data_IF_443172595793
#
_entry.id   IF_443172595793
#
_cell.length_a   1.000
_cell.length_b   1.000
_cell.length_c   1.000
_cell.angle_alpha   90.00
_cell.angle_beta   90.00
_cell.angle_gamma   90.00
#
_symmetry.space_group_name_H-M   'P 1'
#
loop_
_entity.id
_entity.type
_entity.pdbx_description
1 polymer ?
#
# COMPACT_ATOMS: atom_id res chain seq x y z
N UNK A 1 -83.12 20.67 -7.96
CA UNK A 1 -82.54 21.54 -8.86
C UNK A 1 -80.92 21.10 -9.25
N UNK A 2 -81.04 20.80 -10.71
CA UNK A 2 -80.41 20.37 -11.26
C UNK A 2 -79.82 21.28 -11.85
N UNK A 3 -78.32 21.38 -11.93
CA UNK A 3 -77.52 22.16 -12.78
C UNK A 3 -77.41 22.28 -14.05
N UNK A 4 -76.66 22.89 -14.71
CA UNK A 4 -76.45 22.73 -15.83
C UNK A 4 -75.11 23.18 -16.63
N UNK A 5 -74.20 21.85 -17.49
CA UNK A 5 -73.13 22.01 -18.06
C UNK A 5 -72.78 23.33 -19.18
N UNK A 6 -71.39 23.43 -19.28
CA UNK A 6 -71.20 23.88 -20.28
C UNK A 6 -70.70 25.89 -20.71
N UNK A 7 -69.70 26.15 -21.24
CA UNK A 7 -68.24 25.23 -21.95
C UNK A 7 -67.30 26.21 -21.87
N UNK A 8 -66.11 25.57 -21.48
CA UNK A 8 -65.12 26.59 -21.96
C UNK A 8 -64.34 26.48 -23.49
N UNK A 9 -64.87 27.76 -24.41
CA UNK A 9 -63.85 27.72 -25.86
C UNK A 9 -62.71 28.06 -25.65
N UNK A 10 -62.48 26.75 -25.93
CA UNK A 10 -60.97 27.08 -26.17
C UNK A 10 -60.78 27.85 -27.78
N UNK A 11 -60.32 28.64 -27.47
CA UNK A 11 -59.73 29.43 -28.91
C UNK A 11 -58.52 28.77 -29.56
N UNK A 12 -58.52 28.23 -30.34
CA UNK A 12 -57.67 27.41 -30.92
C UNK A 12 -57.03 28.69 -32.52
N UNK A 13 -55.97 29.69 -31.82
CA UNK A 13 -55.56 30.02 -33.33
C UNK A 13 -55.54 29.36 -34.73
N UNK A 14 -55.65 30.04 -35.57
CA UNK A 14 -56.01 29.30 -36.98
C UNK A 14 -53.96 29.35 -37.28
N UNK A 15 -53.62 27.75 -38.57
CA UNK A 15 -53.08 27.49 -38.78
C UNK A 15 -52.55 28.36 -40.33
N UNK A 16 -51.86 29.54 -40.07
CA UNK A 16 -51.05 29.99 -41.18
C UNK A 16 -49.51 29.66 -41.66
N UNK A 17 -49.10 29.38 -42.32
CA UNK A 17 -48.05 29.17 -42.64
C UNK A 17 -46.54 29.45 -42.71
N UNK A 18 -45.51 29.25 -42.67
CA UNK A 18 -44.51 29.35 -42.73
C UNK A 18 -43.61 30.91 -41.85
N UNK A 19 -42.94 30.09 -40.67
CA UNK A 19 -41.84 30.96 -40.03
C UNK A 19 -41.37 29.71 -39.12
N UNK A 20 -40.01 29.71 -39.52
CA UNK A 20 -38.90 28.97 -38.51
C UNK A 20 -38.52 28.13 -37.77
N UNK A 21 -38.05 26.87 -37.80
CA UNK A 21 -37.61 26.36 -36.73
C UNK A 21 -37.07 27.42 -35.80
N UNK A 22 -37.92 27.17 -34.55
CA UNK A 22 -36.80 27.65 -33.45
C UNK A 22 -37.71 27.93 -32.09
N UNK A 23 -37.52 26.64 -31.48
CA UNK A 23 -38.20 26.44 -30.02
C UNK A 23 -37.25 25.39 -28.83
N UNK A 24 -36.23 26.07 -29.13
CA UNK A 24 -35.21 25.76 -28.11
C UNK A 24 -35.68 25.84 -26.92
N UNK A 25 -36.13 24.82 -25.74
CA UNK A 25 -36.54 25.28 -24.66
C UNK A 25 -35.10 25.96 -23.55
N UNK A 26 -35.58 26.81 -23.72
CA UNK A 26 -34.11 27.85 -22.79
C UNK A 26 -34.96 28.24 -21.58
N UNK A 27 -35.21 27.21 -20.74
CA UNK A 27 -35.13 27.45 -19.01
C UNK A 27 -33.84 27.38 -18.92
N UNK A 28 -34.02 28.88 -17.48
CA UNK A 28 -32.55 29.21 -17.33
C UNK A 28 -32.57 28.26 -15.74
N UNK A 29 -31.74 27.22 -16.66
CA UNK A 29 -30.80 25.69 -15.78
C UNK A 29 -29.60 26.51 -14.69
N UNK A 30 -30.31 27.10 -13.69
CA UNK A 30 -29.20 27.20 -12.61
C UNK A 30 -28.18 25.99 -12.05
N UNK A 31 -27.22 26.50 -12.35
CA UNK A 31 -25.88 24.90 -11.79
C UNK A 31 -26.32 24.67 -10.32
N UNK A 32 -27.40 23.44 -10.04
CA UNK A 32 -27.44 23.28 -8.45
C UNK A 32 -26.40 22.19 -8.18
N UNK A 33 -24.82 22.08 -8.43
CA UNK A 33 -23.67 21.54 -7.64
C UNK A 33 -22.66 22.97 -7.11
N UNK A 34 -22.67 24.16 -7.16
CA UNK A 34 -21.25 25.18 -7.18
C UNK A 34 -20.74 25.06 -5.90
N UNK A 35 -21.53 24.33 -5.07
CA UNK A 35 -21.12 23.82 -3.26
C UNK A 35 -20.51 22.80 -3.40
N UNK A 36 -20.56 21.58 -4.51
CA UNK A 36 -20.10 20.42 -4.00
C UNK A 36 -18.52 20.62 -5.40
N UNK A 37 -18.96 21.74 -6.59
CA UNK A 37 -17.73 22.15 -7.26
C UNK A 37 -17.14 22.79 -6.42
N UNK A 38 -17.06 23.52 -5.66
CA UNK A 38 -15.83 24.44 -4.22
C UNK A 38 -15.48 23.30 -3.48
N UNK A 39 -16.42 21.79 -3.16
CA UNK A 39 -15.58 21.16 -2.63
C UNK A 39 -14.64 20.20 -2.59
N UNK A 40 -14.75 20.04 -4.29
CA UNK A 40 -13.83 19.23 -5.14
C UNK A 40 -12.48 20.23 -5.62
N UNK A 41 -13.03 21.46 -5.97
CA UNK A 41 -11.90 21.89 -6.07
C UNK A 41 -11.24 22.41 -5.06
N UNK A 42 -11.22 22.46 -3.57
CA UNK A 42 -10.52 22.87 -2.45
C UNK A 42 -10.09 20.99 -1.88
N UNK A 43 -10.16 20.20 -2.04
CA UNK A 43 -9.89 19.01 -2.30
C UNK A 43 -8.26 18.98 -3.02
N UNK A 44 -8.85 18.90 -4.27
CA UNK A 44 -7.85 18.79 -5.07
C UNK A 44 -6.62 19.85 -5.05
N UNK A 45 -6.85 20.99 -4.61
CA UNK A 45 -5.79 22.33 -4.29
C UNK A 45 -4.87 21.34 -2.85
N UNK A 46 -6.03 21.49 -1.86
CA UNK A 46 -5.28 20.58 -0.85
C UNK A 46 -4.33 19.30 -1.08
N UNK A 47 -4.40 18.32 -1.93
CA UNK A 47 -3.84 17.34 -2.54
C UNK A 47 -2.06 18.10 -3.59
N UNK A 48 -2.68 18.76 -4.43
CA UNK A 48 -1.51 19.82 -4.83
C UNK A 48 -0.41 20.17 -3.87
N UNK A 49 -0.87 21.18 -3.18
CA UNK A 49 -0.35 21.48 -1.65
C UNK A 49 0.61 21.06 -1.10
N UNK A 50 -0.55 19.24 -0.35
CA UNK A 50 0.79 18.33 0.15
C UNK A 50 1.68 17.92 -0.25
N UNK A 51 1.27 17.35 -1.84
CA UNK A 51 2.40 16.61 -2.53
C UNK A 51 3.24 17.94 -2.59
N UNK A 52 3.19 18.93 -3.49
CA UNK A 52 4.28 20.14 -3.32
C UNK A 52 5.36 20.23 -2.45
N UNK A 53 4.36 20.21 -1.15
CA UNK A 53 5.42 20.38 -0.11
C UNK A 53 6.24 19.14 0.32
N UNK A 54 5.61 17.93 0.02
CA UNK A 54 6.26 16.76 0.69
C UNK A 54 7.77 16.49 -0.62
N UNK A 55 7.32 17.09 -1.85
CA UNK A 55 8.43 17.01 -2.85
C UNK A 55 9.65 18.41 -2.48
N UNK A 56 9.29 19.64 -2.21
CA UNK A 56 10.32 20.60 -2.11
C UNK A 56 10.77 20.66 -0.50
N UNK A 57 10.48 19.92 0.46
CA UNK A 57 11.00 19.69 1.26
C UNK A 57 11.46 18.44 2.02
N UNK A 58 10.84 17.50 0.96
CA UNK A 58 11.49 15.41 1.53
C UNK A 58 12.28 15.51 0.03
N UNK A 59 13.03 14.69 0.85
CA UNK A 59 13.75 13.80 -0.88
C UNK A 59 13.07 12.24 -0.70
N UNK A 60 12.33 12.11 -2.01
CA UNK A 60 11.93 11.29 -2.52
C UNK A 60 12.45 9.80 -2.81
N UNK A 61 14.03 9.98 -2.85
CA UNK A 61 14.72 8.63 -2.88
C UNK A 61 14.95 7.91 -1.71
N UNK A 62 14.25 8.62 -0.67
CA UNK A 62 14.33 7.71 0.35
C UNK A 62 13.41 6.24 1.07
N UNK A 63 12.76 7.06 -0.44
CA UNK A 63 11.78 5.85 -0.13
C UNK A 63 11.92 4.35 -1.60
N UNK A 64 12.68 4.49 -2.13
CA UNK A 64 13.62 3.64 -3.08
C UNK A 64 14.91 3.18 -2.71
N UNK A 65 15.80 3.61 -2.03
CA UNK A 65 17.04 3.95 -1.54
C UNK A 65 17.45 3.93 0.07
N UNK A 66 18.40 2.75 0.27
CA UNK A 66 18.83 2.43 1.63
C UNK A 66 19.56 3.93 2.50
N UNK A 67 19.64 4.10 3.49
CA UNK A 67 20.20 4.65 4.52
C UNK A 67 21.42 3.97 4.92
N UNK A 68 22.22 4.87 5.40
CA UNK A 68 23.58 4.75 5.63
C UNK A 68 23.36 4.81 7.51
N UNK A 69 24.39 4.28 8.00
CA UNK A 69 24.30 4.43 9.33
C UNK A 69 24.31 6.11 10.29
N UNK A 70 24.91 7.03 8.84
CA UNK A 70 24.25 8.68 9.47
C UNK A 70 23.40 9.25 8.78
N UNK A 71 22.29 8.17 8.55
CA UNK A 71 21.20 8.80 7.58
C UNK A 71 21.40 9.59 6.37
N UNK A 72 21.84 8.90 5.84
CA UNK A 72 22.41 9.85 4.42
C UNK A 72 21.79 8.76 3.38
N UNK A 73 21.49 9.15 2.29
CA UNK A 73 20.95 8.03 1.45
C UNK A 73 21.94 8.05 0.36
N UNK A 74 21.76 6.20 -0.24
CA UNK A 74 22.36 5.84 -0.96
C UNK A 74 22.87 6.15 -2.16
N UNK A 75 23.51 6.43 -3.06
CA UNK A 75 23.41 7.60 -4.34
C UNK A 75 23.18 8.81 -4.41
N UNK A 76 23.32 9.42 -3.00
CA UNK A 76 23.10 10.49 -2.95
C UNK A 76 24.51 11.60 -2.86
N UNK A 77 24.44 12.57 -4.37
CA UNK A 77 25.64 13.14 -4.67
C UNK A 77 25.79 14.64 -3.72
N UNK A 78 24.84 14.91 -2.49
CA UNK A 78 25.21 16.08 -1.64
C UNK A 78 25.25 15.61 -0.21
N UNK A 79 25.25 14.04 -0.17
CA UNK A 79 25.35 12.90 1.37
C UNK A 79 27.14 13.52 1.60
N UNK A 80 27.37 13.62 2.71
CA UNK A 80 28.56 13.95 3.49
C UNK A 80 28.93 12.40 4.59
N UNK A 81 29.76 11.66 3.98
CA UNK A 81 30.27 11.60 2.89
C UNK A 81 30.12 11.40 1.61
N UNK A 82 30.58 11.44 0.22
CA UNK A 82 29.43 11.90 -1.30
C UNK A 82 29.67 10.40 -1.38
N UNK A 83 28.11 9.82 -1.58
CA UNK A 83 27.69 8.82 -2.18
C UNK A 83 27.25 8.18 -3.23
N UNK A 84 27.24 9.18 -4.26
CA UNK A 84 27.65 9.25 -5.81
C UNK A 84 27.51 8.30 -6.63
N UNK A 85 28.17 6.94 -5.71
CA UNK A 85 28.51 6.15 -6.81
C UNK A 85 27.91 4.68 -5.76
N UNK A 86 27.71 4.79 -4.66
CA UNK A 86 27.61 4.05 -3.51
C UNK A 86 25.66 3.71 -3.54
N UNK A 87 25.36 3.18 -4.47
CA UNK A 87 23.79 3.20 -4.61
C UNK A 87 23.85 1.99 -3.87
N UNK A 88 24.02 1.12 -3.35
CA UNK A 88 23.81 -0.26 -2.81
C UNK A 88 23.92 -0.41 -0.72
N UNK A 89 22.77 -0.37 -0.05
CA UNK A 89 22.78 -0.94 1.23
C UNK A 89 22.87 -2.15 1.81
N UNK A 90 24.09 -1.73 2.65
CA UNK A 90 24.95 -3.48 3.09
C UNK A 90 24.60 -3.30 4.40
N UNK A 91 24.60 -4.51 4.93
CA UNK A 91 24.60 -4.33 6.54
C UNK A 91 25.89 -4.75 7.16
N UNK A 92 26.71 -4.12 7.93
CA UNK A 92 27.85 -4.37 8.07
C UNK A 92 28.25 -5.95 9.00
N UNK A 93 27.19 -6.32 10.71
CA UNK A 93 27.64 -6.46 11.29
C UNK A 93 25.70 -7.21 11.39
N UNK A 94 26.33 -8.98 11.20
CA UNK A 94 25.67 -10.16 10.96
C UNK A 94 24.80 -10.69 12.25
N UNK A 95 25.56 -10.16 13.54
CA UNK A 95 24.37 -10.46 14.85
C UNK A 95 23.42 -9.74 15.13
N UNK A 96 23.36 -8.20 14.64
CA UNK A 96 22.35 -7.01 14.66
C UNK A 96 21.16 -7.51 13.83
N UNK A 97 21.71 -8.32 12.42
CA UNK A 97 20.57 -8.43 11.77
C UNK A 97 19.91 -9.67 12.43
N UNK A 98 20.70 -11.26 12.72
CA UNK A 98 19.69 -11.66 12.85
C UNK A 98 19.23 -11.59 14.48
N UNK A 99 19.75 -10.46 15.29
CA UNK A 99 19.11 -9.72 16.96
C UNK A 99 17.46 -9.46 16.08
N UNK A 100 17.60 -8.73 15.18
CA UNK A 100 16.36 -8.26 14.99
C UNK A 100 15.28 -9.19 14.37
N UNK A 101 15.26 -10.53 13.86
CA UNK A 101 14.52 -11.56 13.76
C UNK A 101 14.10 -12.14 14.54
N UNK A 102 14.75 -12.15 16.11
CA UNK A 102 14.15 -12.64 17.30
C UNK A 102 12.92 -11.88 17.76
N UNK A 103 12.30 -12.93 18.75
CA UNK A 103 10.68 -12.36 18.46
C UNK A 103 10.65 -11.71 19.89
N UNK A 104 11.71 -11.91 20.56
CA UNK A 104 11.73 -10.98 22.18
C UNK A 104 12.65 -10.28 22.22
N UNK A 105 13.47 -9.96 21.27
CA UNK A 105 14.20 -8.59 21.10
C UNK A 105 13.72 -6.78 20.65
N UNK A 106 14.22 -6.06 21.28
CA UNK A 106 13.84 -5.10 21.33
C UNK A 106 14.67 -4.42 19.92
N UNK A 107 15.22 -4.76 19.57
CA UNK A 107 16.78 -4.33 18.36
C UNK A 107 15.73 -4.38 17.26
N UNK A 108 15.16 -3.47 16.45
CA UNK A 108 14.94 -3.09 15.13
C UNK A 108 15.88 -3.49 13.62
N UNK A 109 15.65 -4.11 12.70
CA UNK A 109 16.74 -3.76 11.35
C UNK A 109 16.77 -2.32 11.20
N UNK A 110 16.30 -1.64 11.31
CA UNK A 110 16.21 0.14 10.89
C UNK A 110 17.51 0.46 11.96
N UNK A 111 17.45 0.02 13.01
CA UNK A 111 18.59 0.45 13.83
C UNK A 111 20.36 -0.48 13.69
N UNK A 112 20.02 -1.49 13.11
CA UNK A 112 21.20 -1.95 12.26
C UNK A 112 22.09 -0.99 11.06
N UNK A 113 23.43 -1.73 11.72
CA UNK A 113 24.20 0.01 11.35
C UNK A 113 24.37 -1.13 9.73
N UNK A 114 24.73 -0.29 8.86
CA UNK A 114 24.62 -0.59 7.70
C UNK A 114 25.08 1.22 6.81
N UNK A 115 25.64 0.39 5.75
CA UNK A 115 26.70 1.31 4.90
C UNK A 115 26.19 1.26 3.16
N UNK A 116 26.79 2.31 2.07
CA UNK A 116 26.52 2.04 1.03
C UNK A 116 27.99 2.00 0.37
N UNK A 117 27.35 0.49 -0.27
CA UNK A 117 28.65 0.17 -1.46
C UNK A 117 27.71 0.32 -3.40
N UNK A 118 29.50 0.23 -3.52
CA UNK A 118 29.31 0.10 -5.03
C UNK A 118 28.62 -1.41 -5.42
N UNK A 119 29.12 -2.52 -5.12
CA UNK A 119 28.59 -3.42 -5.31
C UNK A 119 28.56 -4.65 -3.80
N UNK A 120 27.78 -5.76 -3.92
CA UNK A 120 27.83 -6.32 -2.55
C UNK A 120 28.77 -7.46 -2.15
N UNK A 121 29.24 -7.52 -1.11
CA UNK A 121 30.42 -8.36 -0.91
C UNK A 121 30.44 -9.74 -0.86
N UNK A 122 31.13 -10.19 -1.30
CA UNK A 122 31.67 -12.09 -1.44
C UNK A 122 32.31 -12.52 -0.50
N UNK A 123 31.86 -13.16 0.35
CA UNK A 123 33.86 -13.80 0.71
C UNK A 123 34.34 -14.38 -0.41
N UNK A 124 35.83 -14.24 0.06
CA UNK A 124 36.55 -15.18 -0.73
C UNK A 124 36.95 -16.71 -0.14
N UNK A 125 37.32 -16.97 -1.46
CA UNK A 125 37.22 -18.79 -1.24
C UNK A 125 38.68 -18.75 -0.68
N UNK A 126 39.79 -18.24 -0.20
CA UNK A 126 40.79 -19.04 0.21
C UNK A 126 41.30 -17.57 1.43
N UNK A 127 40.34 -17.01 1.50
CA UNK A 127 40.83 -15.46 2.89
C UNK A 127 40.16 -15.31 3.44
N UNK A 128 39.82 -14.17 4.55
CA UNK A 128 38.90 -13.34 5.04
C UNK A 128 38.73 -11.99 4.94
N UNK A 129 37.78 -11.57 3.94
CA UNK A 129 37.30 -10.36 2.99
C UNK A 129 36.76 -9.74 4.66
N UNK A 130 37.27 -8.53 5.04
CA UNK A 130 36.41 -7.27 5.20
C UNK A 130 35.92 -5.98 4.62
N UNK A 131 34.60 -5.75 5.49
CA UNK A 131 33.93 -4.54 4.44
C UNK A 131 34.37 -3.23 6.33
N UNK A 132 35.02 -2.04 6.07
CA UNK A 132 35.31 -1.11 6.94
C UNK A 132 33.99 -0.33 6.79
N UNK A 133 33.96 0.30 8.18
CA UNK A 133 33.24 1.82 7.76
C UNK A 133 33.77 3.10 6.70
N UNK A 134 33.41 4.54 6.59
CA UNK A 134 34.04 5.03 6.06
C UNK A 134 35.33 5.59 6.33
N UNK A 135 35.82 6.28 5.85
CA UNK A 135 37.92 6.23 6.26
C UNK A 135 37.37 7.96 6.55
N UNK A 136 37.30 7.80 8.10
CA UNK A 136 37.09 8.96 9.02
C UNK A 136 38.06 8.91 10.38
N UNK A 137 38.17 10.40 11.05
CA UNK A 137 39.03 10.18 11.62
C UNK A 137 40.29 10.17 11.73
N UNK A 138 41.13 9.14 12.60
CA UNK A 138 42.44 8.95 12.60
C UNK A 138 42.62 8.20 11.09
N UNK A 139 42.04 7.54 10.54
CA UNK A 139 42.36 7.06 9.33
C UNK A 139 42.34 7.86 7.79
N UNK A 140 43.77 8.34 7.96
CA UNK A 140 43.83 8.83 6.51
C UNK A 140 44.01 8.09 5.46
N UNK A 141 42.47 7.73 4.83
CA UNK A 141 42.38 7.00 3.59
C UNK A 141 41.11 8.41 3.20
N UNK A 142 41.19 8.30 1.50
CA UNK A 142 40.41 9.33 0.83
C UNK A 142 38.98 8.57 0.68
N UNK A 143 37.84 8.75 0.26
CA UNK A 143 36.90 7.58 -0.17
C UNK A 143 37.12 6.98 -1.48
N UNK A 144 38.09 7.75 -2.16
CA UNK A 144 38.42 7.19 -3.56
C UNK A 144 39.15 5.83 -3.12
N UNK A 145 40.28 6.01 -2.62
CA UNK A 145 41.17 5.14 -2.29
C UNK A 145 40.77 3.66 -1.29
N UNK A 146 39.40 3.86 -0.73
CA UNK A 146 38.66 3.10 -0.13
C UNK A 146 38.24 2.28 -0.65
N UNK A 147 37.18 2.32 -1.86
CA UNK A 147 36.69 2.15 -2.53
C UNK A 147 38.01 1.11 -3.31
N UNK A 148 38.83 1.62 -4.19
CA UNK A 148 39.82 0.78 -5.07
C UNK A 148 40.42 -0.16 -4.11
N UNK A 149 40.02 -0.30 -2.41
CA UNK A 149 40.83 -1.06 -1.83
C UNK A 149 39.37 -2.08 -1.84
N UNK A 150 38.05 -2.18 -2.26
CA UNK A 150 37.37 -2.78 -2.02
C UNK A 150 36.39 -2.92 -0.33
N UNK A 151 36.72 -1.22 -0.01
CA UNK A 151 36.26 -1.36 1.27
C UNK A 151 37.11 -1.66 2.20
N UNK A 152 38.08 -2.38 2.03
CA UNK A 152 39.39 -3.11 3.25
C UNK A 152 40.46 -2.13 3.58
N UNK A 153 40.26 -2.05 4.95
CA UNK A 153 41.57 -1.28 5.32
C UNK A 153 42.21 -2.21 6.73
N UNK A 154 41.79 -3.24 6.96
CA UNK A 154 41.91 -3.97 8.20
C UNK A 154 43.08 -3.84 8.52
N UNK A 155 44.28 -4.32 7.61
CA UNK A 155 45.65 -4.62 7.71
C UNK A 155 46.37 -3.19 8.54
N UNK A 156 45.32 -1.95 7.69
CA UNK A 156 46.29 -0.76 8.66
C UNK A 156 45.97 -0.12 9.86
N UNK A 157 45.10 -0.76 10.29
CA UNK A 157 44.42 -0.75 11.97
C UNK A 157 45.57 -1.45 12.68
N UNK A 158 44.99 0.21 14.09
CA UNK A 158 46.19 -0.20 15.24
C UNK A 158 45.40 -1.20 16.04
N UNK A 159 46.23 -1.90 16.55
CA UNK A 159 45.76 -3.17 17.85
C UNK A 159 44.30 -3.14 18.41
N UNK A 160 44.16 -2.01 18.90
CA UNK A 160 43.17 -1.22 19.49
C UNK A 160 41.91 -1.59 18.54
N UNK A 161 42.10 -1.18 17.42
CA UNK A 161 40.92 -1.23 16.73
C UNK A 161 40.43 -2.35 16.12
N UNK A 162 41.60 -3.46 16.12
CA UNK A 162 41.65 -4.49 15.32
C UNK A 162 40.85 -5.31 16.45
N UNK A 163 40.70 -5.31 17.50
CA UNK A 163 40.56 -5.80 18.93
C UNK A 163 38.68 -5.61 18.95
N UNK A 164 38.32 -4.74 18.89
CA UNK A 164 37.06 -3.79 18.26
C UNK A 164 36.41 -4.69 17.14
N UNK A 165 36.78 -4.66 16.42
CA UNK A 165 36.45 -5.33 14.69
C UNK A 165 36.12 -6.76 15.00
N UNK A 166 37.11 -7.48 15.70
CA UNK A 166 37.08 -8.90 16.06
C UNK A 166 36.23 -9.06 16.77
N UNK A 167 35.59 -7.78 17.97
CA UNK A 167 34.41 -8.07 19.15
C UNK A 167 33.23 -7.45 18.02
N UNK A 168 33.38 -7.42 16.86
CA UNK A 168 31.85 -6.56 16.38
C UNK A 168 31.38 -5.47 16.60
N UNK A 169 32.04 -4.48 16.96
CA UNK A 169 32.38 -2.97 17.70
C UNK A 169 32.61 -2.44 16.09
N UNK A 170 33.11 -2.43 15.63
CA UNK A 170 33.64 -1.47 14.40
C UNK A 170 35.95 -1.30 14.35
N UNK A 171 36.01 -0.67 13.55
CA UNK A 171 35.59 0.04 12.35
C UNK A 171 35.17 -1.37 11.26
N UNK A 172 35.97 -2.37 11.53
CA UNK A 172 35.58 -3.02 9.83
C UNK A 172 35.16 -4.23 10.82
N UNK A 173 33.82 -5.36 9.38
CA UNK A 173 33.74 -6.20 9.73
C UNK A 173 33.64 -7.32 8.39
N UNK A 174 33.64 -8.77 8.94
CA UNK A 174 33.56 -9.66 8.05
C UNK A 174 33.42 -10.21 7.48
N UNK A 175 33.29 -10.59 6.37
CA UNK A 175 32.75 -10.58 5.48
C UNK A 175 32.22 -12.48 4.90
N UNK A 176 31.09 -12.91 6.15
CA UNK A 176 30.78 -14.29 6.07
C UNK A 176 30.05 -14.91 5.50
N UNK A 177 29.19 -13.97 5.08
CA UNK A 177 27.60 -14.44 4.74
C UNK A 177 28.02 -13.95 3.08
N UNK A 178 27.58 -14.62 2.12
CA UNK A 178 27.75 -14.34 0.62
C UNK A 178 25.99 -13.45 0.92
N UNK A 179 26.55 -12.21 -0.27
CA UNK A 179 25.56 -11.30 -0.45
C UNK A 179 25.05 -10.99 -1.81
N UNK A 180 23.62 -10.56 -2.18
CA UNK A 180 23.02 -10.35 -3.53
C UNK A 180 22.34 -9.36 -3.48
N UNK A 181 22.75 -8.38 -4.65
CA UNK A 181 22.00 -7.18 -4.84
C UNK A 181 20.47 -7.63 -5.11
N UNK A 182 19.36 -7.24 -4.15
CA UNK A 182 18.30 -7.23 -4.47
C UNK A 182 17.24 -5.52 -4.08
N UNK A 183 17.22 -5.05 -5.19
CA UNK A 183 16.41 -3.88 -4.70
C UNK A 183 16.68 -3.12 -4.32
N UNK A 184 18.63 -2.71 -5.01
CA UNK A 184 19.29 -1.54 -4.17
C UNK A 184 19.73 -1.78 -2.58
N UNK A 185 19.85 -3.05 -2.55
CA UNK A 185 19.89 -3.50 -0.90
C UNK A 185 21.00 -5.10 -1.02
N UNK A 186 21.78 -4.98 -0.42
CA UNK A 186 22.48 -6.52 -0.48
C UNK A 186 21.97 -7.50 0.61
N UNK A 187 21.11 -8.16 0.61
CA UNK A 187 20.72 -9.51 0.95
C UNK A 187 21.56 -10.83 1.27
N UNK A 188 21.60 -11.07 2.79
CA UNK A 188 22.84 -12.02 3.14
C UNK A 188 21.44 -13.58 3.11
N UNK A 189 22.71 -14.55 1.99
CA UNK A 189 22.46 -15.97 1.68
C UNK A 189 22.45 -16.81 3.46
N UNK A 190 21.08 -17.09 3.84
CA UNK A 190 21.16 -18.08 4.51
C UNK A 190 22.63 -18.71 5.32
N UNK A 191 22.98 -19.10 4.42
CA UNK A 191 24.15 -20.43 4.27
C UNK A 191 25.69 -19.19 4.71
N UNK A 192 26.46 -19.00 6.05
CA UNK A 192 27.76 -18.49 5.59
C UNK A 192 28.83 -19.45 4.93
N UNK A 193 30.26 -18.64 4.55
CA UNK A 193 31.03 -19.67 3.94
C UNK A 193 32.16 -20.78 4.88
N UNK A 194 32.27 -21.45 4.90
CA UNK A 194 33.06 -22.18 5.63
C UNK A 194 34.58 -21.59 5.40
N UNK A 195 35.15 -21.46 4.58
CA UNK A 195 36.19 -20.81 4.72
C UNK A 195 36.51 -19.22 5.09
N UNK A 196 35.48 -18.54 5.28
CA UNK A 196 35.63 -17.33 5.87
C UNK A 196 35.48 -17.50 7.82
N UNK A 197 34.35 -17.94 7.84
CA UNK A 197 34.10 -18.87 9.31
C UNK A 197 34.93 -19.34 9.85
N UNK A 198 35.96 -19.88 9.22
CA UNK A 198 36.92 -20.93 9.83
C UNK A 198 38.24 -19.88 9.96
N UNK A 199 38.64 -19.03 9.55
CA UNK A 199 39.33 -17.81 9.93
C UNK A 199 38.83 -16.84 10.56
N UNK A 200 37.51 -16.83 10.72
CA UNK A 200 36.99 -15.90 11.97
C UNK A 200 37.06 -16.33 12.89
N UNK A 201 37.11 -18.01 13.21
CA UNK A 201 37.25 -18.44 14.47
C UNK A 201 38.46 -18.63 15.26
N UNK A 202 39.56 -18.46 14.27
CA UNK A 202 41.47 -18.88 14.22
C UNK A 202 41.40 -17.52 14.66
N UNK A 203 41.00 -16.50 14.36
CA UNK A 203 40.89 -15.10 14.49
C UNK A 203 40.80 -14.70 16.47
N UNK A 204 39.81 -15.82 16.90
CA UNK A 204 39.02 -15.35 18.00
C UNK A 204 37.91 -14.11 17.97
N UNK A 205 37.51 -14.29 17.18
CA UNK A 205 36.45 -13.79 16.80
C UNK A 205 35.03 -14.01 17.40
N UNK A 206 34.37 -13.12 18.02
CA UNK A 206 33.06 -13.53 18.46
C UNK A 206 31.95 -14.35 17.59
N UNK A 207 31.19 -15.09 18.55
CA UNK A 207 30.31 -16.07 18.02
C UNK A 207 29.62 -14.91 17.03
N UNK A 208 28.96 -15.87 15.57
CA UNK A 208 28.06 -15.13 15.06
C UNK A 208 26.95 -16.43 14.94
N UNK A 209 25.41 -15.96 14.97
CA UNK A 209 24.63 -16.72 14.47
C UNK A 209 24.50 -16.98 13.44
N UNK A 210 25.20 -18.17 13.20
CA UNK A 210 24.65 -18.49 11.46
C UNK A 210 23.06 -19.39 11.21
N UNK A 211 22.13 -19.23 11.66
CA UNK A 211 20.66 -19.81 11.56
C UNK A 211 19.59 -18.55 10.84
N UNK A 212 18.71 -19.38 9.92
CA UNK A 212 17.79 -19.21 8.83
C UNK A 212 17.30 -18.45 8.81
N UNK A 213 17.24 -17.66 10.57
CA UNK A 213 16.66 -16.53 11.64
C UNK A 213 17.10 -15.32 10.03
N UNK A 214 18.38 -14.84 9.88
CA UNK A 214 19.20 -13.46 8.99
C UNK A 214 18.51 -13.33 7.99
N UNK A 215 18.58 -14.76 6.78
CA UNK A 215 17.24 -14.45 5.92
C UNK A 215 15.82 -14.36 6.32
N UNK A 216 15.34 -14.56 6.91
CA UNK A 216 13.85 -14.19 7.60
C UNK A 216 13.61 -13.02 7.53
N UNK A 217 14.57 -12.55 8.77
CA UNK A 217 14.69 -10.97 8.82
C UNK A 217 14.56 -10.16 7.84
N UNK A 218 15.18 -10.16 6.73
CA UNK A 218 15.92 -9.27 5.87
C UNK A 218 14.47 -9.47 5.00
N UNK A 219 13.89 -10.85 4.55
CA UNK A 219 13.03 -11.02 4.07
C UNK A 219 12.03 -10.00 4.43
N UNK A 220 11.57 -10.26 5.25
CA UNK A 220 10.66 -9.64 6.09
C UNK A 220 10.85 -8.54 6.12
N UNK A 221 11.68 -7.80 6.62
CA UNK A 221 11.58 -6.41 6.06
C UNK A 221 12.15 -5.58 5.23
N UNK A 222 12.26 -6.15 3.99
CA UNK A 222 11.84 -6.29 2.39
C UNK A 222 10.63 -5.90 1.75
N UNK A 223 10.39 -7.72 2.79
CA UNK A 223 8.67 -7.59 1.86
C UNK A 223 8.01 -6.65 2.89
N UNK A 224 8.26 -6.33 4.32
CA UNK A 224 7.69 -4.88 4.49
C UNK A 224 7.30 -3.93 3.84
N UNK A 225 8.23 -3.64 3.51
CA UNK A 225 8.20 -2.22 2.34
C UNK A 225 7.68 -2.63 1.09
N UNK A 226 8.10 -3.57 0.32
CA UNK A 226 7.28 -4.05 -0.78
C UNK A 226 6.45 -4.86 -0.40
N UNK A 227 5.73 -5.50 0.58
CA UNK A 227 4.65 -6.50 0.86
C UNK A 227 3.69 -5.48 0.36
N UNK A 228 3.53 -4.05 0.81
CA UNK A 228 2.48 -2.94 0.87
C UNK A 228 2.20 -2.66 -0.62
N UNK A 229 3.58 -2.56 -1.32
CA UNK A 229 3.20 -2.35 -3.14
C UNK A 229 3.49 -3.56 -3.83
N UNK A 230 3.51 -4.94 -3.21
CA UNK A 230 3.32 -5.82 -4.04
C UNK A 230 1.95 -6.49 -3.93
N UNK A 231 1.58 -6.28 -2.41
CA UNK A 231 -0.07 -6.32 -2.15
C UNK A 231 -1.02 -5.74 -3.53
N UNK A 232 -0.68 -4.38 -3.55
CA UNK A 232 -1.34 -3.62 -4.27
C UNK A 232 -0.71 -3.48 -5.58
N UNK A 233 0.14 -3.84 -5.79
CA UNK A 233 0.42 -4.23 -7.35
C UNK A 233 0.17 -5.92 -7.88
N UNK A 234 -0.28 -6.93 -7.02
CA UNK A 234 -0.77 -8.22 -7.04
C UNK A 234 -2.27 -7.82 -7.11
N UNK A 235 -2.81 -7.13 -6.66
CA UNK A 235 -4.60 -7.13 -6.13
C UNK A 235 -4.76 -6.32 -7.21
N UNK A 236 -4.30 -5.33 -7.83
CA UNK A 236 -4.02 -4.26 -9.23
C UNK A 236 -4.08 -5.18 -10.27
N UNK A 237 -3.12 -6.27 -10.38
CA UNK A 237 -3.26 -6.93 -11.79
C UNK A 237 -4.02 -7.76 -11.26
N UNK A 238 -4.46 -8.37 -10.31
CA UNK A 238 -5.75 -9.67 -10.25
C UNK A 238 -7.29 -8.87 -10.82
N UNK A 239 -7.24 -7.50 -10.19
CA UNK A 239 -8.34 -7.02 -10.25
C UNK A 239 -8.84 -5.92 -11.23
N UNK A 240 -7.61 -6.08 -12.32
CA UNK A 240 -7.44 -5.12 -13.38
C UNK A 240 -9.11 -5.19 -14.64
N UNK A 241 -9.43 -6.12 -14.61
CA UNK A 241 -10.69 -6.27 -15.71
C UNK A 241 -11.93 -5.60 -14.82
N UNK A 242 -12.00 -6.57 -13.39
CA UNK A 242 -12.98 -5.61 -12.95
C UNK A 242 -13.52 -3.94 -12.78
N UNK A 243 -11.76 -3.58 -12.58
CA UNK A 243 -11.71 -2.11 -12.15
C UNK A 243 -12.00 -1.67 -13.84
N UNK A 244 -11.72 -1.62 -15.19
CA UNK A 244 -12.04 -1.37 -16.03
C UNK A 244 -13.65 -1.71 -16.68
N UNK A 245 -14.09 -3.04 -16.13
CA UNK A 245 -15.45 -3.01 -16.40
C UNK A 245 -16.59 -2.61 -15.58
N UNK A 246 -15.95 -2.77 -14.24
CA UNK A 246 -17.41 -1.58 -12.60
C UNK A 246 -16.71 -0.14 -13.13
N UNK A 247 -15.30 -0.08 -13.32
CA UNK A 247 -15.56 1.56 -12.55
C UNK A 247 -15.26 2.38 -14.00
N UNK A 248 -15.01 1.91 -15.16
CA UNK A 248 -14.79 2.56 -16.39
C UNK A 248 -16.11 2.28 -17.24
N UNK A 249 -16.66 1.39 -17.89
CA UNK A 249 -17.74 0.42 -18.58
C UNK A 249 -18.78 1.15 -17.97
N UNK A 250 -19.27 -0.04 -17.11
CA UNK A 250 -20.47 0.01 -16.73
C UNK A 250 -20.76 1.31 -16.21
N UNK A 251 -20.28 2.54 -15.50
CA UNK A 251 -20.58 3.51 -15.07
C UNK A 251 -20.70 4.85 -16.32
N UNK A 252 -19.93 4.81 -17.21
CA UNK A 252 -20.36 5.52 -18.31
C UNK A 252 -21.15 4.84 -19.10
N UNK A 253 -21.74 3.57 -19.93
CA UNK A 253 -22.38 3.24 -19.76
C UNK A 253 -24.10 3.37 -19.23
N UNK A 254 -24.28 3.60 -17.97
CA UNK A 254 -25.44 4.24 -17.03
C UNK A 254 -25.76 5.24 -17.39
N UNK A 255 -24.36 6.01 -17.58
CA UNK A 255 -24.80 7.59 -17.65
C UNK A 255 -25.08 8.03 -18.86
N UNK A 256 -24.84 7.34 -19.88
CA UNK A 256 -25.55 7.37 -21.21
C UNK A 256 -26.66 7.32 -21.25
N UNK A 257 -26.94 5.88 -20.68
CA UNK A 257 -28.64 5.82 -20.55
C UNK A 257 -29.47 6.47 -19.97
N UNK A 258 -28.76 6.93 -18.83
CA UNK A 258 -29.24 8.01 -18.02
C UNK A 258 -29.67 9.54 -18.61
N UNK A 259 -28.46 10.12 -19.21
CA UNK A 259 -28.66 11.12 -20.04
C UNK A 259 -30.15 10.90 -21.07
N UNK A 260 -29.86 9.59 -22.05
CA UNK A 260 -30.99 9.40 -23.72
C UNK A 260 -32.06 9.36 -22.15
N UNK A 261 -32.23 8.89 -21.05
CA UNK A 261 -34.12 8.81 -20.02
C UNK A 261 -34.62 10.11 -19.97
N UNK A 262 -33.28 11.12 -19.60
CA UNK A 262 -33.84 12.53 -19.10
C UNK A 262 -33.89 13.16 -20.01
N UNK A 263 -33.89 12.89 -21.23
CA UNK A 263 -34.63 13.14 -23.03
C UNK A 263 -35.47 13.17 -23.16
N UNK A 264 -35.79 12.04 -22.68
CA UNK A 264 -37.42 11.33 -23.13
C UNK A 264 -38.14 11.50 -22.04
N UNK A 265 -38.22 11.34 -20.99
CA UNK A 265 -39.03 11.32 -20.04
C UNK A 265 -38.98 11.67 -18.42
N UNK A 266 -38.71 13.42 -18.34
CA UNK A 266 -38.42 14.10 -17.09
C UNK A 266 -39.57 13.60 -16.40
N UNK A 267 -40.61 13.51 -15.90
CA UNK A 267 -41.94 13.39 -15.49
C UNK A 267 -41.80 11.90 -14.66
N UNK A 268 -41.53 11.13 -15.19
CA UNK A 268 -41.54 9.31 -15.16
C UNK A 268 -39.74 8.63 -14.47
N UNK A 269 -38.88 9.86 -14.14
CA UNK A 269 -37.90 9.45 -14.40
C UNK A 269 -37.77 9.42 -12.28
N UNK A 270 -38.00 9.92 -11.63
CA UNK A 270 -37.96 9.78 -10.47
C UNK A 270 -38.72 8.69 -9.79
N UNK A 271 -40.13 8.74 -10.49
CA UNK A 271 -40.29 7.24 -10.26
C UNK A 271 -40.02 6.04 -10.34
N UNK A 272 -39.83 6.10 -11.27
CA UNK A 272 -38.31 4.71 -11.87
C UNK A 272 -37.23 3.96 -11.47
N UNK A 273 -36.69 5.59 -10.92
CA UNK A 273 -35.90 4.98 -9.92
C UNK A 273 -35.97 4.61 -8.01
N UNK A 274 -36.78 5.19 -7.93
CA UNK A 274 -37.97 5.15 -6.25
C UNK A 274 -38.25 3.85 -6.55
N UNK A 275 -39.06 3.32 -7.62
CA UNK A 275 -39.20 1.77 -7.61
C UNK A 275 -37.95 0.67 -7.74
N UNK A 276 -36.94 1.21 -8.48
CA UNK A 276 -35.92 0.15 -8.47
C UNK A 276 -35.39 0.08 -7.37
N UNK A 277 -34.86 1.45 -6.70
CA UNK A 277 -33.99 1.47 -5.40
C UNK A 277 -34.58 0.50 -4.87
N UNK A 278 -36.36 0.76 -4.57
CA UNK A 278 -36.81 0.16 -2.98
C UNK A 278 -36.90 -1.46 -3.74
N UNK A 279 -37.09 -1.66 -4.85
CA UNK A 279 -36.81 -3.36 -5.47
C UNK A 279 -35.52 -4.17 -5.05
N UNK A 280 -34.40 -2.97 -5.32
CA UNK A 280 -33.15 -3.40 -4.81
C UNK A 280 -32.53 -3.74 -3.48
N UNK A 281 -33.57 -2.74 -2.29
CA UNK A 281 -33.33 -2.79 -1.59
C UNK A 281 -33.95 -4.26 -0.45
N UNK A 282 -35.06 -4.20 -0.96
CA UNK A 282 -35.83 -5.99 -0.62
C UNK A 282 -35.30 -6.81 -0.76
N UNK A 283 -34.75 -6.85 -2.30
CA UNK A 283 -33.83 -8.44 -2.79
C UNK A 283 -32.01 -8.40 -2.20
N UNK A 284 -31.99 -7.07 -1.76
CA UNK A 284 -30.57 -7.66 -1.07
C UNK A 284 -31.09 -7.73 0.62
N UNK A 285 -31.87 -7.60 0.92
CA UNK A 285 -32.48 -7.62 2.08
C UNK A 285 -32.68 -9.07 2.63
N UNK A 286 -33.40 -9.45 1.56
CA UNK A 286 -34.10 -10.95 1.36
C UNK A 286 -33.10 -11.85 1.29
N UNK A 287 -31.90 -11.50 0.54
CA UNK A 287 -30.76 -11.96 0.16
C UNK A 287 -30.12 -12.55 1.61
N UNK A 288 -29.64 -11.58 2.43
CA UNK A 288 -29.18 -11.03 3.85
C UNK A 288 -29.92 -11.78 4.55
N UNK A 289 -31.26 -11.85 4.47
CA UNK A 289 -32.09 -12.60 5.46
C UNK A 289 -32.30 -14.23 4.88
N UNK A 290 -31.71 -14.83 3.91
CA UNK A 290 -31.59 -16.06 2.99
C UNK A 290 -30.09 -16.82 4.06
N UNK A 291 -29.06 -15.88 3.58
CA UNK A 291 -27.94 -16.17 4.14
C UNK A 291 -27.91 -16.17 5.62
N UNK A 292 -28.55 -15.73 6.23
CA UNK A 292 -28.73 -15.39 7.82
C UNK A 292 -29.76 -16.44 8.57
N UNK A 293 -29.75 -17.20 7.41
CA UNK A 293 -30.80 -18.79 8.01
C UNK A 293 -32.40 -18.37 8.47
N UNK A 294 -32.88 -17.23 8.37
CA UNK A 294 -34.06 -17.08 9.11
C UNK A 294 -35.17 -17.27 7.89
N UNK A 295 -35.02 -17.75 7.25
CA UNK A 295 -35.63 -18.47 5.99
C UNK A 295 -35.48 -19.96 6.10
N UNK A 296 -35.31 -20.67 7.72
CA UNK A 296 -35.42 -22.19 7.20
C UNK A 296 -36.56 -22.96 6.52
N UNK A 297 -36.17 -23.71 6.23
CA UNK A 297 -37.08 -24.95 5.03
C UNK A 297 -38.76 -24.44 6.17
N UNK A 298 -38.92 -24.22 7.35
CA UNK A 298 -39.98 -24.40 8.18
C UNK A 298 -41.24 -23.72 7.59
N UNK A 299 -41.13 -22.65 6.62
CA UNK A 299 -42.29 -22.04 6.45
C UNK A 299 -42.89 -22.76 5.21
N UNK A 300 -42.82 -23.18 5.00
CA UNK A 300 -43.62 -24.50 3.93
C UNK A 300 -44.77 -25.67 4.78
N UNK A 301 -44.24 -25.75 6.78
CA UNK A 301 -44.92 -26.38 7.35
C UNK A 301 -46.72 -25.75 7.73
N UNK A 302 -47.43 -24.68 7.48
CA UNK A 302 -48.49 -24.28 8.10
C UNK A 302 -49.59 -25.33 7.32
N UNK A 303 -49.11 -26.52 6.18
CA UNK A 303 -50.35 -27.54 5.64
C UNK A 303 -50.57 -28.87 6.38
N UNK A 304 -48.91 -28.95 6.98
CA UNK A 304 -49.02 -30.50 7.75
C UNK A 304 -48.77 -29.89 9.43
N UNK A 305 -50.32 -30.59 9.95
CA UNK A 305 -50.50 -30.51 11.36
C UNK A 305 -49.53 -30.77 12.39
N UNK A 306 -49.57 -30.72 13.71
CA UNK A 306 -49.33 -30.90 15.22
C UNK A 306 -48.86 -31.97 15.27
N UNK A 307 -47.54 -32.10 15.87
CA UNK A 307 -47.20 -32.51 17.17
C UNK A 307 -46.06 -32.24 17.99
N UNK A 308 -45.87 -31.69 19.06
CA UNK A 308 -45.53 -32.19 20.25
C UNK A 308 -44.07 -30.84 21.00
N UNK A 309 -43.87 -31.00 21.83
CA UNK A 309 -43.44 -29.88 22.10
C UNK A 309 -41.70 -30.41 23.17
N UNK A 310 -41.22 -29.63 23.68
CA UNK A 310 -39.78 -29.65 24.18
C UNK A 310 -38.53 -30.05 23.37
N UNK A 311 -38.37 -28.16 23.09
CA UNK A 311 -36.56 -28.06 22.53
C UNK A 311 -36.27 -26.49 23.11
N UNK A 312 -35.56 -26.58 24.49
CA UNK A 312 -35.58 -25.08 24.58
C UNK A 312 -34.04 -24.85 24.38
N UNK A 313 -33.27 -23.94 23.54
CA UNK A 313 -32.10 -23.59 23.03
C UNK A 313 -32.32 -21.86 23.58
N UNK A 314 -31.63 -22.11 24.62
CA UNK A 314 -31.20 -20.42 25.14
C UNK A 314 -30.35 -19.58 24.62
N UNK A 315 -30.56 -18.86 23.77
CA UNK A 315 -29.09 -17.87 22.76
C UNK A 315 -29.43 -16.02 22.99
N UNK A 316 -29.16 -15.54 24.23
CA UNK A 316 -28.71 -14.11 24.41
C UNK A 316 -29.10 -13.35 23.02
N UNK A 317 -29.94 -12.26 23.29
CA UNK A 317 -30.02 -11.49 22.20
C UNK A 317 -29.64 -10.50 22.43
N UNK A 318 -29.27 -9.20 21.35
CA UNK A 318 -28.58 -7.79 21.48
C UNK A 318 -29.68 -7.12 20.58
N UNK A 319 -30.25 -6.24 21.50
CA UNK A 319 -30.70 -5.45 21.00
C UNK A 319 -30.02 -4.21 19.78
N UNK A 320 -30.43 -4.80 18.47
CA UNK A 320 -30.75 -3.78 17.58
C UNK A 320 -31.83 -3.73 16.27
N UNK A 321 -32.43 -2.43 16.24
CA UNK A 321 -33.78 -3.14 15.59
C UNK A 321 -35.25 -2.84 16.20
N UNK A 322 -34.95 -1.29 16.86
CA UNK A 322 -36.30 -0.58 17.04
C UNK A 322 -35.92 1.01 16.53
N UNK A 323 -35.50 1.07 15.22
CA UNK A 323 -35.50 2.35 14.66
C UNK A 323 -35.09 2.74 13.41
N UNK A 324 -36.45 1.55 12.54
CA UNK A 324 -36.50 1.84 10.91
C UNK A 324 -37.91 1.79 10.44
N UNK A 325 -38.88 1.99 10.99
CA UNK A 325 -39.91 2.14 10.54
C UNK A 325 -40.32 3.63 11.01
N UNK A 326 -39.83 4.65 10.21
CA UNK A 326 -40.40 6.14 9.80
C UNK A 326 -39.18 6.90 8.71
N UNK A 327 -39.22 6.62 7.40
CA UNK A 327 -39.42 7.32 6.67
C UNK A 327 -39.00 6.90 5.55
#
# INVERSE_FOLDING_TARGET
MRGPLGAVIGRYPSSDGNAQMGGIIRHNRKCRDIVFLVIFIAFWVGMIVNSSFGFNQGDPLRLTYGLDYKGNVCGDKHANPGLRELELKYWLNPNQVYQSGLKDSQFKLADARSICLMDCPTPSEDSLNWVCDYPEGEIRLSMDDWIDRNYDYFEFLTPEMRNSSVNLQGPCYPVIFPSVNVYWSCQFLARPSNVSLTHWKQMGGMNIDADLIIDKSIHKSTDSRSSVLKRYMSDIGKSWPILIVCGGILPLFLAVIWLLMIRHFVAAMPWVTVVLFNILIVSVTMFYYLKAGWIGNDAITPIIGDHDPYVHIFGKGSSIICALLLF
#
